data_IF_123359367490
#
_entry.id   IF_123359367490
#
_cell.length_a   1.000
_cell.length_b   1.000
_cell.length_c   1.000
_cell.angle_alpha   90.00
_cell.angle_beta   90.00
_cell.angle_gamma   90.00
#
_symmetry.space_group_name_H-M   'P 1'
#
loop_
_entity.id
_entity.type
_entity.pdbx_description
1 polymer ?
#
# COMPACT_ATOMS: atom_id res chain seq x y z
N UNK A 1 39.59 9.75 0.87
CA UNK A 1 38.43 9.02 0.66
C UNK A 1 37.82 8.16 -0.27
N UNK A 2 38.18 7.36 -1.19
CA UNK A 2 37.77 6.77 -2.11
C UNK A 2 36.65 6.40 -1.81
N UNK A 3 35.72 6.69 -3.09
CA UNK A 3 34.17 6.01 -2.88
C UNK A 3 34.59 5.15 -3.31
N UNK A 4 34.01 3.67 -2.78
CA UNK A 4 33.69 2.48 -3.08
C UNK A 4 32.93 2.42 -4.73
N UNK A 5 32.97 1.66 -5.28
CA UNK A 5 31.92 1.43 -6.79
C UNK A 5 30.99 0.52 -6.25
N UNK A 6 29.76 1.28 -5.88
CA UNK A 6 28.72 0.64 -5.85
C UNK A 6 28.29 -0.66 -6.72
N UNK A 7 29.21 -2.14 -6.51
CA UNK A 7 28.89 -3.18 -7.60
C UNK A 7 26.64 -2.75 -7.69
N UNK A 8 26.32 -3.04 -8.88
CA UNK A 8 25.15 -2.95 -8.95
C UNK A 8 24.12 -4.44 -8.86
N UNK A 9 23.54 -4.70 -8.79
CA UNK A 9 22.99 -5.77 -8.29
C UNK A 9 22.72 -6.74 -9.80
N UNK A 10 23.33 -7.92 -9.69
CA UNK A 10 22.93 -8.70 -10.47
C UNK A 10 21.99 -10.12 -11.17
N UNK A 11 21.13 -9.46 -11.65
CA UNK A 11 19.52 -10.90 -11.63
C UNK A 11 20.51 -11.86 -12.97
N UNK A 12 20.46 -13.05 -12.67
CA UNK A 12 20.63 -14.27 -13.55
C UNK A 12 18.95 -15.36 -13.38
N UNK A 13 19.52 -15.83 -14.51
CA UNK A 13 18.11 -16.38 -14.90
C UNK A 13 16.46 -15.95 -14.59
N UNK A 14 16.80 -14.85 -15.03
CA UNK A 14 15.26 -14.06 -14.98
C UNK A 14 14.22 -14.53 -16.80
N UNK A 15 13.05 -14.92 -15.70
CA UNK A 15 11.90 -15.27 -16.84
C UNK A 15 10.61 -14.98 -16.24
N UNK A 16 10.04 -14.34 -17.63
CA UNK A 16 8.84 -13.48 -17.12
C UNK A 16 7.89 -14.37 -18.33
N UNK A 17 6.66 -14.89 -17.85
CA UNK A 17 5.48 -15.65 -18.52
C UNK A 17 4.16 -14.81 -18.12
N UNK A 18 3.67 -14.46 -19.32
CA UNK A 18 2.04 -13.94 -19.20
C UNK A 18 1.61 -14.97 -19.94
N UNK A 19 -0.24 -15.03 -19.62
CA UNK A 19 -1.05 -15.44 -20.15
C UNK A 19 -2.74 -14.54 -19.84
N UNK A 20 -3.60 -14.87 -20.69
CA UNK A 20 -4.30 -13.63 -20.73
C UNK A 20 -5.91 -14.25 -21.45
N UNK A 21 -7.28 -14.45 -20.70
CA UNK A 21 -7.99 -15.11 -21.12
C UNK A 21 -9.36 -14.56 -21.46
N UNK A 22 -10.27 -14.94 -21.44
CA UNK A 22 -11.83 -13.84 -21.58
C UNK A 22 -12.42 -15.28 -20.57
N UNK A 23 -13.32 -14.20 -19.71
CA UNK A 23 -13.77 -14.96 -19.23
C UNK A 23 -15.11 -15.91 -19.82
N UNK A 24 -15.74 -16.44 -19.49
CA UNK A 24 -16.69 -17.78 -19.85
C UNK A 24 -17.90 -16.67 -20.80
N UNK A 25 -18.48 -15.70 -20.73
CA UNK A 25 -19.42 -15.06 -21.11
C UNK A 25 -18.67 -13.56 -21.99
N UNK A 26 -17.52 -13.97 -22.30
CA UNK A 26 -16.45 -13.15 -23.43
C UNK A 26 -16.21 -11.33 -22.75
N UNK A 27 -17.23 -11.13 -22.01
CA UNK A 27 -16.72 -9.89 -21.57
C UNK A 27 -15.96 -9.18 -20.27
N UNK A 28 -15.16 -10.62 -19.48
CA UNK A 28 -14.19 -10.09 -18.92
C UNK A 28 -12.59 -10.52 -19.07
N UNK A 29 -11.96 -10.09 -18.80
CA UNK A 29 -10.38 -10.58 -19.02
C UNK A 29 -9.62 -10.86 -17.86
N UNK A 30 -9.02 -12.02 -17.76
CA UNK A 30 -8.17 -12.52 -17.10
C UNK A 30 -6.50 -12.36 -17.36
N UNK A 31 -5.93 -12.55 -16.63
CA UNK A 31 -4.18 -12.29 -16.99
C UNK A 31 -3.83 -12.36 -15.57
N UNK A 32 -2.55 -13.64 -15.95
CA UNK A 32 -1.55 -13.81 -15.10
C UNK A 32 0.07 -13.52 -15.38
N UNK A 33 0.38 -12.67 -14.74
CA UNK A 33 2.20 -12.57 -14.81
C UNK A 33 3.10 -13.45 -13.76
N UNK A 34 3.85 -14.38 -14.33
CA UNK A 34 4.95 -15.28 -13.42
C UNK A 34 6.07 -14.58 -14.05
N UNK A 35 6.58 -13.83 -12.85
CA UNK A 35 8.32 -13.94 -12.61
C UNK A 35 8.56 -15.00 -11.92
N UNK A 36 10.52 -15.07 -12.46
CA UNK A 36 11.40 -15.85 -11.59
C UNK A 36 12.65 -14.97 -11.83
N UNK A 37 13.26 -15.25 -10.61
CA UNK A 37 15.05 -14.96 -11.07
C UNK A 37 15.41 -16.15 -10.07
N UNK A 38 16.70 -16.62 -11.31
CA UNK A 38 17.08 -17.85 -10.33
C UNK A 38 18.32 -17.62 -9.40
N UNK A 39 19.07 -16.12 -9.63
CA UNK A 39 20.26 -16.22 -8.65
C UNK A 39 19.78 -14.32 -8.75
N UNK A 40 20.24 -13.59 -7.50
CA UNK A 40 20.46 -12.29 -6.74
C UNK A 40 21.65 -12.52 -7.02
N UNK A 41 22.50 -11.70 -7.27
CA UNK A 41 23.93 -11.62 -6.95
C UNK A 41 24.17 -10.00 -6.44
N UNK A 42 24.80 -9.76 -5.38
CA UNK A 42 25.63 -8.45 -5.04
C UNK A 42 27.08 -8.93 -4.87
N UNK A 43 27.99 -8.07 -5.11
CA UNK A 43 29.41 -7.95 -5.07
C UNK A 43 30.02 -9.35 -5.45
N UNK A 44 29.46 -9.84 -6.37
CA UNK A 44 29.47 -11.90 -6.80
C UNK A 44 29.03 -12.80 -5.58
N UNK A 45 28.36 -12.55 -4.66
CA UNK A 45 27.81 -13.14 -3.72
C UNK A 45 26.58 -13.69 -4.14
N UNK A 46 25.88 -14.72 -4.18
CA UNK A 46 24.50 -15.19 -4.43
C UNK A 46 23.80 -14.86 -2.97
N UNK A 47 22.71 -14.12 -2.93
CA UNK A 47 22.03 -13.81 -2.22
C UNK A 47 20.45 -14.47 -2.25
N UNK A 48 19.96 -14.88 -2.78
CA UNK A 48 18.65 -15.82 -3.25
C UNK A 48 17.95 -16.01 -5.06
N UNK A 49 17.33 -16.66 -4.94
CA UNK A 49 16.26 -16.74 -6.06
C UNK A 49 14.83 -16.29 -5.32
N UNK A 50 13.99 -15.47 -6.37
CA UNK A 50 12.82 -14.72 -6.09
C UNK A 50 11.69 -15.25 -7.34
N UNK A 51 10.70 -15.74 -7.06
CA UNK A 51 9.20 -15.79 -7.94
C UNK A 51 8.19 -14.80 -7.43
N UNK A 52 7.15 -14.31 -8.33
CA UNK A 52 6.46 -13.56 -8.20
C UNK A 52 5.29 -14.21 -9.54
N UNK A 53 4.03 -14.38 -8.97
CA UNK A 53 2.79 -14.29 -9.84
C UNK A 53 1.84 -13.47 -9.12
N UNK A 54 1.90 -13.09 -10.15
CA UNK A 54 0.72 -11.91 -9.91
C UNK A 54 -0.85 -12.54 -11.27
N UNK A 55 -1.38 -12.15 -10.64
CA UNK A 55 -3.35 -12.49 -11.30
C UNK A 55 -4.61 -11.37 -11.01
N UNK A 56 -5.08 -10.68 -12.43
CA UNK A 56 -5.89 -10.30 -12.02
C UNK A 56 -6.74 -11.02 -12.58
N UNK A 57 -7.86 -11.16 -12.28
CA UNK A 57 -9.42 -11.36 -12.32
C UNK A 57 -10.80 -10.83 -13.05
N UNK A 58 -11.41 -11.19 -13.75
CA UNK A 58 -12.66 -10.58 -14.49
C UNK A 58 -12.61 -8.48 -14.49
N UNK A 59 -11.34 -8.59 -15.11
CA UNK A 59 -11.36 -7.04 -15.56
C UNK A 59 -12.56 -7.01 -16.69
N UNK A 60 -13.88 -6.35 -16.05
CA UNK A 60 -14.50 -5.25 -17.40
C UNK A 60 -13.79 -5.09 -18.56
N UNK A 61 -13.84 -5.55 -19.44
CA UNK A 61 -13.31 -5.10 -20.98
C UNK A 61 -13.64 -3.68 -21.87
N UNK A 62 -15.14 -3.62 -21.45
CA UNK A 62 -15.47 -2.37 -21.67
C UNK A 62 -15.33 -1.28 -20.88
N UNK A 63 -15.22 -1.35 -19.83
CA UNK A 63 -14.56 -0.20 -18.27
C UNK A 63 -13.31 -0.18 -18.45
N UNK A 64 -11.82 -1.18 -19.12
CA UNK A 64 -10.59 -1.75 -19.19
C UNK A 64 -10.26 -0.40 -20.49
N UNK A 65 -11.29 -0.50 -21.64
CA UNK A 65 -11.14 0.23 -22.76
C UNK A 65 -11.32 1.55 -22.33
N UNK A 66 -12.25 2.13 -22.01
CA UNK A 66 -12.51 3.15 -21.58
C UNK A 66 -11.61 4.08 -20.73
N UNK A 67 -11.42 3.22 -19.64
CA UNK A 67 -10.30 3.66 -18.48
C UNK A 67 -8.75 3.81 -19.24
N UNK A 68 -8.75 3.16 -20.76
CA UNK A 68 -7.65 3.61 -21.29
C UNK A 68 -7.57 4.81 -22.03
N UNK A 69 -8.57 4.83 -22.79
CA UNK A 69 -8.71 6.39 -23.75
C UNK A 69 -8.69 7.42 -22.57
N UNK A 70 -9.61 7.33 -21.71
CA UNK A 70 -10.00 8.39 -20.27
C UNK A 70 -7.99 9.09 -19.76
N UNK A 71 -7.22 7.36 -19.54
CA UNK A 71 -5.76 7.97 -19.38
C UNK A 71 -4.76 8.49 -20.24
N UNK A 72 -5.36 8.20 -21.23
CA UNK A 72 -4.16 8.41 -22.34
C UNK A 72 -4.18 9.77 -22.86
N UNK A 73 -5.76 9.97 -23.15
CA UNK A 73 -6.22 11.89 -23.17
C UNK A 73 -5.68 12.80 -21.90
N UNK A 74 -5.95 12.11 -20.86
CA UNK A 74 -5.89 13.25 -19.52
C UNK A 74 -4.40 12.81 -19.40
N UNK A 75 -2.97 12.22 -19.69
CA UNK A 75 -2.08 12.29 -19.75
C UNK A 75 -0.97 12.83 -20.75
N UNK A 76 -1.70 12.77 -21.91
CA UNK A 76 -1.47 13.49 -23.00
C UNK A 76 -1.92 15.13 -22.90
N UNK A 77 -2.82 15.26 -21.92
CA UNK A 77 -3.29 16.91 -22.29
C UNK A 77 -2.58 17.33 -20.63
N UNK A 78 -1.69 16.37 -19.71
CA UNK A 78 -1.13 16.50 -18.74
C UNK A 78 0.39 17.29 -19.12
N UNK A 79 1.22 16.43 -20.55
CA UNK A 79 2.13 16.61 -20.92
C UNK A 79 2.04 17.69 -21.75
N UNK A 80 0.97 17.94 -22.21
CA UNK A 80 1.03 19.34 -23.24
C UNK A 80 0.91 21.09 -22.43
N UNK A 81 0.65 20.91 -20.91
CA UNK A 81 0.85 21.83 -19.60
C UNK A 81 1.83 22.45 -20.05
N UNK A 82 2.19 23.85 -20.35
CA UNK A 82 3.25 24.29 -20.04
C UNK A 82 3.74 25.04 -18.57
N UNK A 83 2.88 24.52 -17.48
CA UNK A 83 3.31 24.58 -15.95
C UNK A 83 3.73 23.47 -15.21
N UNK A 84 3.09 21.96 -16.23
CA UNK A 84 3.94 20.87 -15.34
C UNK A 84 5.06 20.09 -15.99
N UNK A 85 5.21 20.81 -17.60
CA UNK A 85 6.42 20.69 -18.00
C UNK A 85 7.70 21.50 -17.51
N UNK A 86 7.21 22.28 -16.63
CA UNK A 86 8.63 22.58 -16.22
C UNK A 86 8.45 22.38 -14.75
N UNK A 87 7.78 21.63 -14.09
CA UNK A 87 7.98 20.92 -12.70
C UNK A 87 7.90 19.56 -12.72
N UNK A 88 8.71 18.79 -13.12
CA UNK A 88 8.30 17.10 -13.09
C UNK A 88 7.87 16.72 -11.80
N UNK A 89 7.38 17.03 -10.45
CA UNK A 89 7.11 16.68 -9.28
C UNK A 89 5.48 16.95 -9.19
N UNK A 90 5.40 18.06 -10.10
CA UNK A 90 3.62 18.32 -9.98
C UNK A 90 3.21 17.44 -11.06
N UNK A 91 3.69 17.45 -12.19
CA UNK A 91 3.54 16.84 -13.03
C UNK A 91 3.47 15.29 -13.24
N UNK A 92 4.16 14.60 -11.91
CA UNK A 92 3.87 12.99 -11.13
C UNK A 92 2.56 13.26 -10.76
N UNK A 93 2.36 14.02 -9.64
CA UNK A 93 1.26 14.35 -8.42
C UNK A 93 0.33 13.89 -9.36
N UNK A 94 -0.36 15.00 -10.81
CA UNK A 94 -1.34 15.05 -11.68
C UNK A 94 -1.62 14.04 -12.21
N UNK A 95 -0.32 13.13 -12.60
CA UNK A 95 -0.44 11.88 -13.14
C UNK A 95 -1.26 10.99 -12.21
N UNK A 96 -0.36 10.43 -11.17
CA UNK A 96 -1.00 9.81 -10.24
C UNK A 96 -2.34 10.30 -9.54
N UNK A 97 -2.65 11.97 -10.03
CA UNK A 97 -4.17 12.17 -9.23
C UNK A 97 -5.16 11.63 -10.74
N UNK A 98 -4.78 11.97 -11.78
CA UNK A 98 -5.37 11.37 -12.95
C UNK A 98 -6.12 9.71 -13.17
N UNK A 99 -4.33 9.19 -12.75
CA UNK A 99 -4.76 7.36 -12.40
C UNK A 99 -5.65 7.00 -11.52
N UNK A 100 -5.99 7.99 -10.32
CA UNK A 100 -6.88 7.39 -9.11
C UNK A 100 -8.51 7.62 -9.23
N UNK A 101 -8.77 8.75 -10.34
CA UNK A 101 -9.64 9.64 -10.56
C UNK A 101 -10.57 8.85 -11.85
N UNK A 102 -9.49 7.69 -12.34
CA UNK A 102 -10.44 6.57 -13.25
C UNK A 102 -10.04 5.57 -12.73
N UNK A 103 -9.47 5.27 -11.72
CA UNK A 103 -9.24 3.73 -11.19
C UNK A 103 -10.71 3.11 -10.27
N UNK A 104 -11.71 3.77 -10.12
CA UNK A 104 -13.82 3.73 -10.02
C UNK A 104 -14.15 2.86 -10.94
N UNK A 105 -13.56 2.93 -12.50
CA UNK A 105 -14.16 2.57 -13.36
C UNK A 105 -13.14 1.44 -13.79
N UNK A 106 -12.41 0.62 -13.33
CA UNK A 106 -11.92 -0.44 -13.34
C UNK A 106 -12.64 -1.38 -12.63
N UNK A 107 -13.44 -0.69 -11.56
CA UNK A 107 -13.94 -1.85 -10.42
C UNK A 107 -14.86 -2.23 -10.84
N UNK A 108 -15.99 -1.86 -12.13
CA UNK A 108 -17.11 -2.20 -12.54
C UNK A 108 -17.63 -3.89 -12.65
N UNK A 109 -16.52 -4.50 -13.16
CA UNK A 109 -16.30 -6.01 -13.26
C UNK A 109 -16.36 -6.46 -11.94
N UNK A 110 -16.12 -6.25 -11.18
CA UNK A 110 -15.75 -6.81 -9.39
C UNK A 110 -14.49 -7.43 -9.51
N UNK A 111 -13.43 -6.94 -9.95
CA UNK A 111 -12.13 -7.58 -10.21
C UNK A 111 -11.75 -7.93 -9.23
N UNK A 112 -10.02 -9.14 -8.91
CA UNK A 112 -9.57 -9.85 -7.65
C UNK A 112 -7.88 -9.73 -8.60
N UNK A 113 -7.33 -8.81 -7.72
CA UNK A 113 -5.88 -9.55 -7.43
C UNK A 113 -5.49 -10.25 -6.67
N UNK A 114 -4.67 -11.00 -7.47
CA UNK A 114 -4.07 -12.01 -6.47
C UNK A 114 -2.63 -12.38 -6.71
N UNK A 115 -1.25 -11.78 -5.51
CA UNK A 115 -0.35 -12.06 -5.80
C UNK A 115 0.19 -13.83 -4.78
N UNK A 116 0.36 -14.61 -5.65
CA UNK A 116 0.52 -15.76 -4.66
C UNK A 116 1.26 -16.68 -5.66
N UNK A 117 2.47 -17.01 -5.11
CA UNK A 117 3.20 -16.84 -4.40
C UNK A 117 4.23 -15.29 -4.97
N UNK A 118 4.26 -14.24 -3.87
CA UNK A 118 5.43 -13.97 -3.80
C UNK A 118 6.68 -14.52 -2.83
N UNK A 119 7.88 -14.97 -3.53
CA UNK A 119 8.41 -15.72 -2.59
C UNK A 119 9.82 -15.43 -2.80
N UNK A 120 10.64 -15.73 -1.67
CA UNK A 120 12.13 -14.89 -1.81
C UNK A 120 12.70 -16.07 -0.71
N UNK A 121 13.71 -17.21 -1.87
CA UNK A 121 14.35 -18.22 -1.28
C UNK A 121 16.04 -18.17 -0.92
N UNK A 122 16.47 -18.66 0.21
CA UNK A 122 18.23 -18.86 0.30
C UNK A 122 18.08 -19.85 0.84
N UNK A 123 19.33 -20.44 1.07
CA UNK A 123 20.23 -21.54 1.48
C UNK A 123 19.90 -22.04 2.82
N UNK A 124 18.56 -21.11 3.36
CA UNK A 124 18.18 -21.44 5.12
C UNK A 124 16.63 -21.67 4.68
N UNK A 125 16.25 -21.27 3.69
CA UNK A 125 14.41 -20.89 3.85
C UNK A 125 14.04 -20.61 3.04
N UNK A 126 12.24 -20.18 3.06
CA UNK A 126 11.68 -19.44 2.00
C UNK A 126 11.08 -18.42 2.75
N UNK A 127 10.72 -17.36 2.37
CA UNK A 127 9.87 -16.48 2.40
C UNK A 127 8.97 -16.46 1.65
N UNK A 128 7.67 -16.49 2.18
CA UNK A 128 6.38 -15.98 0.81
C UNK A 128 5.24 -15.31 1.74
N UNK A 129 4.95 -14.18 0.56
CA UNK A 129 3.60 -13.47 0.89
C UNK A 129 2.70 -13.76 -0.18
N UNK A 130 1.67 -14.31 0.39
CA UNK A 130 0.39 -14.65 -0.85
C UNK A 130 -0.82 -13.58 -0.37
N UNK A 131 -1.43 -12.69 -1.15
CA UNK A 131 -2.15 -12.11 -1.00
C UNK A 131 -3.36 -12.04 -2.31
N UNK A 132 -4.46 -11.55 -1.70
CA UNK A 132 -5.75 -12.13 -2.95
C UNK A 132 -6.51 -10.76 -1.57
N UNK A 133 -7.40 -9.86 -2.99
CA UNK A 133 -8.39 -8.90 -2.66
C UNK A 133 -8.93 -9.19 -4.09
N UNK A 134 -10.31 -8.56 -3.52
CA UNK A 134 -11.63 -8.80 -4.28
C UNK A 134 -12.34 -7.89 -4.23
N UNK A 135 -12.63 -7.03 -5.32
CA UNK A 135 -12.88 -5.82 -5.07
C UNK A 135 -14.59 -5.70 -5.67
N UNK A 136 -15.14 -4.54 -5.24
CA UNK A 136 -16.22 -4.47 -5.19
C UNK A 136 -16.78 -3.14 -6.48
N UNK A 137 -17.96 -3.03 -7.34
CA UNK A 137 -18.04 -2.25 -8.12
C UNK A 137 -18.71 -1.09 -7.02
N UNK A 138 -17.99 -0.04 -6.63
CA UNK A 138 -18.27 1.22 -5.64
C UNK A 138 -19.66 2.24 -6.21
N UNK A 139 -19.94 1.71 -7.45
CA UNK A 139 -21.02 2.70 -8.03
C UNK A 139 -21.99 2.34 -7.93
N UNK A 140 -22.67 0.64 -7.45
CA UNK A 140 -23.47 0.25 -6.89
C UNK A 140 -24.34 0.37 -5.57
N UNK A 141 -23.00 1.45 -4.98
CA UNK A 141 -23.37 1.93 -3.85
C UNK A 141 -23.77 3.49 -3.46
N UNK A 142 -24.67 3.94 -3.41
CA UNK A 142 -24.93 5.46 -3.61
C UNK A 142 -24.77 5.89 -2.19
N UNK A 143 -25.01 5.59 -1.02
CA UNK A 143 -24.90 6.09 0.52
C UNK A 143 -23.73 6.63 0.78
N UNK A 144 -23.59 8.16 1.13
CA UNK A 144 -22.27 7.91 1.63
C UNK A 144 -21.71 7.78 2.47
N UNK A 145 -20.48 6.82 2.82
CA UNK A 145 -19.73 6.43 3.99
C UNK A 145 -19.87 7.15 5.36
N UNK A 146 -20.20 6.75 6.27
CA UNK A 146 -20.34 7.08 7.35
C UNK A 146 -19.59 6.90 8.52
N UNK A 147 -18.47 5.78 8.46
CA UNK A 147 -18.22 5.16 8.95
C UNK A 147 -16.29 5.06 7.88
N UNK A 148 -15.03 4.08 8.56
CA UNK A 148 -13.83 3.97 7.51
C UNK A 148 -14.34 2.13 7.32
N UNK A 149 -15.67 1.80 8.18
CA UNK A 149 -15.80 0.42 7.61
C UNK A 149 -16.68 0.30 6.24
N UNK A 150 -17.59 1.48 6.37
CA UNK A 150 -18.46 1.72 5.14
C UNK A 150 -17.56 2.09 3.88
N UNK A 151 -16.23 3.36 4.13
CA UNK A 151 -15.52 3.68 2.56
C UNK A 151 -14.78 2.03 2.63
N UNK A 152 -14.21 1.52 3.22
CA UNK A 152 -13.56 0.34 2.64
C UNK A 152 -14.50 -1.01 2.29
N UNK A 153 -15.81 -1.00 2.71
CA UNK A 153 -16.67 -2.14 2.21
C UNK A 153 -17.52 -1.39 0.65
N UNK A 154 -17.42 -0.29 0.61
CA UNK A 154 -18.11 0.15 -0.77
C UNK A 154 -16.94 -0.52 -1.50
N UNK A 155 -15.56 -0.26 -1.96
CA UNK A 155 -14.86 -0.77 -2.70
C UNK A 155 -14.10 -2.35 -2.51
N UNK A 156 -13.95 -2.80 -1.54
CA UNK A 156 -12.99 -3.96 -1.14
C UNK A 156 -14.35 -4.93 -0.62
N UNK A 157 -14.22 -6.16 -1.18
CA UNK A 157 -15.61 -7.21 -0.92
C UNK A 157 -15.18 -8.54 0.33
N UNK A 158 -13.71 -8.43 -0.09
CA UNK A 158 -12.94 -9.24 1.09
C UNK A 158 -11.06 -9.12 0.51
N UNK A 159 -10.64 -9.07 1.87
CA UNK A 159 -8.93 -9.28 1.55
C UNK A 159 -8.62 -10.66 2.08
N UNK A 160 -7.50 -11.63 1.68
CA UNK A 160 -6.72 -12.51 2.56
C UNK A 160 -5.60 -12.05 2.01
N UNK A 161 -4.54 -11.69 3.39
CA UNK A 161 -2.99 -12.36 3.57
C UNK A 161 -2.30 -13.38 4.64
N UNK A 162 -1.67 -13.37 4.07
CA UNK A 162 -0.34 -13.87 4.53
C UNK A 162 0.77 -14.09 4.32
N UNK A 163 1.71 -13.67 5.23
CA UNK A 163 3.06 -13.41 5.56
C UNK A 163 3.76 -14.51 6.43
N UNK A 164 4.54 -15.21 5.55
CA UNK A 164 5.96 -16.43 6.66
C UNK A 164 7.28 -15.69 6.34
N UNK A 165 7.50 -15.47 7.07
CA UNK A 165 9.47 -15.66 7.24
C UNK A 165 10.00 -16.23 8.38
N UNK A 166 10.69 -17.42 7.44
CA UNK A 166 11.53 -18.31 8.61
C UNK A 166 12.83 -17.63 9.13
N UNK A 167 12.62 -17.70 10.70
CA UNK A 167 13.68 -16.46 11.16
C UNK A 167 15.51 -17.25 10.36
N UNK A 168 15.89 -17.65 10.50
CA UNK A 168 17.11 -18.60 9.64
C UNK A 168 17.26 -18.04 8.70
N UNK A 169 16.10 -18.18 7.85
CA UNK A 169 16.09 -17.56 6.18
C UNK A 169 16.52 -15.60 6.34
N UNK A 170 15.67 -15.01 7.05
CA UNK A 170 15.94 -14.12 7.23
C UNK A 170 17.31 -13.57 8.12
N UNK A 171 17.22 -14.08 9.15
CA UNK A 171 18.86 -14.22 9.45
C UNK A 171 20.15 -14.20 8.55
N UNK A 172 19.57 -15.37 7.55
CA UNK A 172 21.10 -15.42 6.88
C UNK A 172 21.03 -14.70 5.53
N UNK A 173 19.89 -13.61 5.28
CA UNK A 173 19.95 -12.48 4.13
C UNK A 173 20.32 -11.57 5.35
N UNK A 174 20.13 -11.31 6.11
CA UNK A 174 20.59 -10.07 6.99
C UNK A 174 22.06 -10.05 7.08
N UNK A 175 22.38 -11.22 7.85
CA UNK A 175 23.80 -11.89 7.90
C UNK A 175 25.04 -11.18 6.06
N UNK A 176 24.48 -11.26 5.10
CA UNK A 176 24.95 -11.52 3.61
C UNK A 176 25.00 -10.06 3.74
N UNK A 177 24.17 -9.10 4.10
CA UNK A 177 23.87 -7.91 3.94
C UNK A 177 25.44 -7.14 4.86
N UNK A 178 24.90 -7.53 5.86
CA UNK A 178 26.19 -6.97 6.99
C UNK A 178 27.41 -7.43 6.32
N UNK A 179 27.69 -8.76 6.20
CA UNK A 179 28.89 -8.96 5.37
C UNK A 179 29.34 -8.15 4.00
N UNK A 180 28.40 -7.61 3.63
CA UNK A 180 28.71 -6.65 2.24
C UNK A 180 28.42 -4.86 2.81
N UNK A 181 28.38 -4.58 4.02
CA UNK A 181 28.70 -3.49 4.87
C UNK A 181 30.15 -3.63 5.36
N UNK A 182 30.81 -4.56 5.30
CA UNK A 182 31.95 -4.86 5.88
C UNK A 182 32.51 -5.13 7.40
N UNK A 183 31.27 -6.00 7.76
CA UNK A 183 31.28 -6.27 9.13
C UNK A 183 31.84 -8.05 9.01
N UNK A 184 32.61 -8.15 10.37
CA UNK A 184 32.92 -9.82 10.26
C UNK A 184 32.26 -10.73 10.16
N UNK A 185 32.60 -11.61 10.10
CA UNK A 185 31.29 -12.81 9.46
C UNK A 185 30.61 -13.18 10.85
N UNK A 186 31.16 -13.35 11.87
CA UNK A 186 31.00 -13.88 13.43
C UNK A 186 29.73 -12.93 14.03
N UNK A 187 30.23 -11.53 13.56
CA UNK A 187 29.47 -10.19 14.01
C UNK A 187 28.36 -9.84 13.78
N UNK A 188 28.66 -9.70 12.19
CA UNK A 188 27.48 -9.87 11.16
C UNK A 188 25.96 -10.90 11.44
N UNK A 189 26.81 -11.86 11.80
CA UNK A 189 25.42 -13.44 12.42
C UNK A 189 25.13 -12.84 14.07
N UNK A 190 25.73 -12.41 14.50
CA UNK A 190 25.09 -12.07 15.60
C UNK A 190 24.03 -11.34 15.78
N UNK A 191 24.55 -9.44 14.93
CA UNK A 191 24.01 -8.72 14.54
C UNK A 191 22.16 -9.09 13.79
N UNK A 192 22.64 -9.86 12.78
CA UNK A 192 21.51 -10.16 12.08
C UNK A 192 20.20 -10.74 13.08
N UNK A 193 20.74 -11.97 13.75
CA UNK A 193 20.30 -12.89 14.70
C UNK A 193 19.07 -11.68 15.96
N UNK A 194 20.10 -10.39 16.44
CA UNK A 194 19.41 -9.65 16.89
C UNK A 194 18.55 -8.85 16.85
N UNK A 195 18.69 -8.31 15.41
CA UNK A 195 17.82 -7.40 14.72
C UNK A 195 16.42 -8.07 13.86
N UNK A 196 16.40 -9.62 13.26
CA UNK A 196 15.36 -10.59 13.13
C UNK A 196 15.02 -11.19 14.78
N UNK A 197 14.97 -10.91 15.78
CA UNK A 197 14.04 -11.23 17.16
C UNK A 197 13.88 -9.86 17.46
N UNK A 198 14.84 -8.80 17.32
CA UNK A 198 14.00 -7.48 17.69
C UNK A 198 12.89 -7.15 17.14
N UNK A 199 13.25 -7.46 15.35
CA UNK A 199 12.32 -6.72 14.41
C UNK A 199 10.80 -8.04 15.30
N UNK A 200 11.04 -9.42 15.47
CA UNK A 200 9.85 -10.36 15.72
C UNK A 200 8.99 -10.11 17.01
N UNK A 201 10.29 -9.63 17.95
CA UNK A 201 9.48 -9.10 19.64
C UNK A 201 8.84 -7.71 19.04
N UNK A 202 8.71 -6.98 18.33
CA UNK A 202 8.08 -5.67 17.99
C UNK A 202 6.83 -6.26 17.27
N UNK A 203 7.00 -6.87 16.11
CA UNK A 203 5.78 -7.22 15.59
C UNK A 203 5.05 -7.92 16.85
N UNK A 204 5.10 -8.99 17.43
CA UNK A 204 4.66 -9.27 18.57
C UNK A 204 4.22 -8.40 19.54
N UNK A 205 4.87 -7.77 19.98
CA UNK A 205 4.18 -6.19 20.88
C UNK A 205 3.18 -5.99 20.59
N UNK A 206 3.62 -5.43 18.80
CA UNK A 206 2.16 -4.71 18.16
C UNK A 206 1.11 -5.56 18.02
N UNK A 207 1.09 -6.85 18.23
CA UNK A 207 0.40 -7.83 17.48
C UNK A 207 0.18 -8.13 16.01
N UNK A 208 1.03 -7.50 15.51
CA UNK A 208 0.90 -7.62 13.61
C UNK A 208 1.56 -8.91 13.58
N UNK A 209 2.72 -9.76 14.59
CA UNK A 209 2.94 -10.71 13.70
C UNK A 209 3.04 -11.93 15.00
N UNK A 210 2.83 -13.28 14.55
CA UNK A 210 3.35 -14.33 15.75
C UNK A 210 4.31 -14.84 15.45
N UNK A 211 4.60 -16.06 16.24
CA UNK A 211 5.75 -17.20 15.91
C UNK A 211 5.34 -18.22 15.72
N UNK A 212 5.98 -18.73 14.93
CA UNK A 212 5.38 -20.55 14.75
C UNK A 212 6.17 -20.49 13.82
N UNK A 213 6.77 -22.29 14.45
CA UNK A 213 7.64 -23.21 13.95
C UNK A 213 9.00 -22.56 13.31
N UNK A 214 9.72 -21.61 13.94
CA UNK A 214 10.62 -20.29 14.15
C UNK A 214 10.40 -19.94 13.12
N UNK A 215 9.02 -19.34 12.45
CA UNK A 215 8.62 -18.02 11.38
C UNK A 215 8.15 -17.43 12.32
N UNK A 216 8.58 -16.01 11.69
CA UNK A 216 7.63 -14.63 12.16
C UNK A 216 6.62 -14.88 10.63
N UNK A 217 5.36 -14.85 11.25
CA UNK A 217 3.83 -15.14 10.66
C UNK A 217 3.37 -13.86 10.59
N UNK A 218 2.49 -13.76 9.65
CA UNK A 218 1.11 -12.61 10.27
C UNK A 218 0.26 -13.13 9.05
N UNK A 219 -1.19 -12.81 9.47
CA UNK A 219 -2.30 -13.16 8.90
C UNK A 219 -3.25 -11.94 8.65
N UNK A 220 -3.88 -11.34 7.72
CA UNK A 220 -4.77 -10.65 7.39
C UNK A 220 -5.96 -10.85 6.95
N UNK A 221 -7.21 -10.72 7.13
CA UNK A 221 -8.42 -11.12 6.51
C UNK A 221 -9.36 -9.85 6.70
N UNK A 222 -10.18 -9.56 5.96
CA UNK A 222 -11.10 -8.78 5.78
C UNK A 222 -12.61 -8.62 5.11
N UNK A 223 -13.54 -8.96 5.86
CA UNK A 223 -15.01 -9.18 4.89
C UNK A 223 -15.96 -8.49 5.91
N UNK A 224 -16.70 -8.19 4.91
CA UNK A 224 -18.24 -7.90 5.95
C UNK A 224 -17.45 -6.62 6.77
N UNK A 225 -16.47 -5.87 6.73
CA UNK A 225 -16.63 -5.02 8.20
C UNK A 225 -15.69 -5.46 9.28
N UNK A 226 -15.95 -6.59 9.25
CA UNK A 226 -14.52 -7.73 9.85
C UNK A 226 -13.39 -7.78 9.77
N UNK A 227 -12.10 -7.52 10.77
CA UNK A 227 -11.18 -8.14 10.38
C UNK A 227 -10.20 -8.89 11.18
N UNK A 228 -9.82 -10.35 10.81
CA UNK A 228 -9.13 -11.37 11.70
C UNK A 228 -7.37 -11.27 11.57
N UNK A 229 -6.73 -10.69 12.46
CA UNK A 229 -5.86 -10.46 12.08
C UNK A 229 -5.23 -11.50 12.84
N UNK A 230 -4.27 -12.14 12.63
CA UNK A 230 -3.14 -13.42 13.43
C UNK A 230 -4.30 -14.18 14.35
N UNK A 231 -5.24 -14.80 13.45
CA UNK A 231 -6.82 -14.88 13.95
C UNK A 231 -7.48 -14.70 15.41
N UNK A 232 -7.47 -13.31 15.43
CA UNK A 232 -8.00 -12.47 16.21
C UNK A 232 -8.63 -11.24 15.23
N UNK A 233 -10.43 -11.76 15.49
CA UNK A 233 -11.35 -11.20 15.36
C UNK A 233 -12.03 -9.67 15.63
N UNK A 234 -11.69 -8.72 14.87
CA UNK A 234 -12.52 -7.51 15.63
C UNK A 234 -12.86 -6.82 14.35
N UNK A 235 -13.65 -5.73 14.95
CA UNK A 235 -14.40 -4.73 13.79
C UNK A 235 -13.28 -4.00 13.35
N UNK A 236 -13.35 -3.52 11.89
CA UNK A 236 -12.44 -2.72 11.19
C UNK A 236 -12.36 -1.22 11.86
N UNK A 237 -13.04 -0.79 12.41
CA UNK A 237 -12.77 0.55 13.17
C UNK A 237 -12.39 0.34 14.39
N UNK A 238 -12.00 -0.62 15.03
CA UNK A 238 -10.95 -1.10 16.66
C UNK A 238 -9.41 -1.55 15.66
N UNK A 239 -9.80 -2.21 14.52
CA UNK A 239 -8.71 -2.68 14.12
C UNK A 239 -7.92 -1.27 13.49
N UNK A 240 -8.20 -0.03 12.51
CA UNK A 240 -8.15 0.91 12.81
C UNK A 240 -7.44 2.10 13.63
N UNK A 241 -8.70 1.76 14.92
CA UNK A 241 -8.02 2.57 15.88
C UNK A 241 -6.83 2.31 16.75
N UNK A 242 -6.27 0.83 16.23
CA UNK A 242 -5.32 0.14 16.55
C UNK A 242 -4.01 0.60 16.50
N UNK A 243 -4.01 1.69 15.24
CA UNK A 243 -3.15 2.39 14.55
C UNK A 243 -3.17 3.62 13.93
N UNK A 244 -4.18 4.27 14.62
CA UNK A 244 -4.47 5.64 14.47
C UNK A 244 -4.60 6.38 13.23
N UNK A 245 -5.78 5.00 12.73
CA UNK A 245 -6.52 5.07 11.17
C UNK A 245 -7.34 5.96 11.07
N UNK A 246 -7.76 6.87 10.68
CA UNK A 246 -9.17 7.93 11.17
C UNK A 246 -9.09 8.41 9.26
N UNK A 247 -10.84 8.84 9.45
CA UNK A 247 -11.11 9.15 8.45
C UNK A 247 -10.74 10.69 8.47
N UNK A 248 -10.43 11.23 7.24
CA UNK A 248 -10.10 12.71 7.15
C UNK A 248 -11.69 13.10 7.31
N UNK A 249 -12.28 13.68 8.57
CA UNK A 249 -12.75 14.74 8.31
C UNK A 249 -13.66 14.89 7.47
N UNK A 250 -14.74 15.25 6.80
CA UNK A 250 -15.47 15.53 5.86
C UNK A 250 -15.10 16.98 5.94
N UNK A 251 -14.67 18.04 5.46
CA UNK A 251 -14.66 19.33 5.59
C UNK A 251 -16.36 19.79 5.84
N UNK A 252 -17.11 20.25 6.54
CA UNK A 252 -18.38 20.86 6.51
C UNK A 252 -18.14 22.02 6.14
N UNK A 253 -19.27 22.55 4.46
CA UNK A 253 -19.54 23.64 3.83
C UNK A 253 -18.95 24.57 4.91
N UNK A 254 -18.03 25.35 5.36
CA UNK A 254 -18.28 26.59 6.20
C UNK A 254 -19.79 27.04 5.70
N UNK A 255 -20.40 26.86 7.07
CA UNK A 255 -21.72 27.07 7.15
C UNK A 255 -21.83 28.64 6.78
N UNK A 256 -22.70 29.33 5.70
CA UNK A 256 -22.40 30.77 5.53
C UNK A 256 -22.36 31.57 6.46
N UNK A 257 -21.87 32.46 7.32
CA UNK A 257 -21.75 33.11 8.24
C UNK A 257 -23.09 34.01 8.21
N UNK A 258 -24.01 34.03 9.16
CA UNK A 258 -25.42 34.57 9.28
C UNK A 258 -24.79 35.73 9.62
N UNK A 259 -24.41 37.30 9.07
CA UNK A 259 -23.93 38.34 9.09
C UNK A 259 -24.86 38.82 10.64
N UNK A 260 -25.13 38.73 11.53
CA UNK A 260 -25.21 39.52 12.67
C UNK A 260 -25.76 40.92 12.14
N UNK A 261 -26.74 41.62 12.10
CA UNK A 261 -26.59 43.23 12.33
C UNK A 261 -26.05 43.79 13.07
N UNK A 262 -25.29 44.54 12.85
CA UNK A 262 -24.43 45.65 14.01
C UNK A 262 -25.69 46.92 14.81
N UNK A 263 -26.26 46.47 15.81
CA UNK A 263 -27.08 47.49 16.11
C UNK A 263 -25.73 48.14 16.70
N UNK A 264 -25.94 49.47 15.70
CA UNK A 264 -25.70 50.49 16.14
C UNK A 264 -26.15 51.42 17.82
N UNK A 265 -25.62 51.23 18.38
CA UNK A 265 -26.21 52.25 19.79
C UNK A 265 -25.09 52.73 20.07
N UNK A 266 -25.50 54.25 19.88
CA UNK A 266 -24.42 55.29 20.59
C UNK A 266 -23.87 55.24 22.21
N UNK A 267 -22.93 55.10 22.46
CA UNK A 267 -22.04 55.71 23.67
C UNK A 267 -22.04 56.67 23.88
N UNK A 268 -22.85 56.82 25.00
CA UNK A 268 -23.08 58.19 25.65
C UNK A 268 -21.73 58.64 26.59
N UNK A 269 -21.57 59.76 26.29
CA UNK A 269 -20.25 60.68 26.49
C UNK A 269 -20.37 61.03 27.93
N UNK A 270 -19.27 60.55 28.86
CA UNK A 270 -19.24 60.90 30.16
C UNK A 270 -18.06 61.79 30.02
N UNK A 271 -18.74 63.37 31.02
CA UNK A 271 -17.41 64.65 30.65
C UNK A 271 -16.89 64.29 32.32
N UNK A 272 -15.85 65.01 32.07
CA UNK A 272 -14.39 64.77 32.71
C UNK A 272 -14.50 65.78 34.03
N UNK A 273 -13.34 64.94 35.13
CA UNK A 273 -13.18 65.73 36.23
C UNK A 273 -12.35 66.51 36.35
N UNK A 274 -12.23 67.33 36.56
CA UNK A 274 -11.18 68.78 36.74
C UNK A 274 -9.68 68.00 37.88
N UNK A 275 -8.82 68.59 38.30
CA UNK A 275 -7.40 68.71 38.95
C UNK A 275 -7.88 69.12 40.48
N UNK A 276 -7.28 68.24 41.41
CA UNK A 276 -6.36 68.63 42.27
C UNK A 276 -5.26 68.51 42.74
N UNK A 277 -3.95 69.40 42.69
CA UNK A 277 -2.99 69.49 43.58
C UNK A 277 -1.70 68.28 43.98
#
# INVERSE_FOLDING_TARGET
MAWKAKSWPLFEGMKIDGNSSLTADGKGINSQLDYTVNSLKLQNQDIGSGRLTLKLDNIDGAAFHQFSQKYNAEAQALMADPQLAQNPELYQQALTQTFFSALPMMLKGSPSLTISPLSWRNAKGETTLNLSILLKDPSLTTTPPQTLADEVDRSVKSLDGKLVIPVDMATAFMTQIAGLEGYQPADAAKLADQQVKGLAAMGQMFRITTMEDNAITSSLQYADGQVTLNGQKMPLDEFAGMFGLALPAVAEPAAPQETQPQDDAPQDVVPPAAPQQ
#
